data_IF_619432687478
#
_entry.id   IF_619432687478
#
_cell.length_a   1.000
_cell.length_b   1.000
_cell.length_c   1.000
_cell.angle_alpha   90.00
_cell.angle_beta   90.00
_cell.angle_gamma   90.00
#
_symmetry.space_group_name_H-M   'P 1'
#
loop_
_entity.id
_entity.type
_entity.pdbx_description
1 polymer ?
#
# COMPACT_ATOMS: atom_id res chain seq x y z
N UNK A 1 -0.10 -36.14 14.03
CA UNK A 1 0.69 -35.32 14.71
C UNK A 1 -0.48 -34.04 15.41
N UNK A 2 -0.29 -33.54 16.96
CA UNK A 2 -0.82 -33.07 17.81
C UNK A 2 -1.13 -31.78 16.96
N UNK A 3 -2.16 -31.45 17.27
CA UNK A 3 -3.23 -30.30 16.84
C UNK A 3 -2.69 -28.96 17.27
N UNK A 4 -2.50 -29.13 18.88
CA UNK A 4 -2.03 -28.22 19.32
C UNK A 4 -0.31 -27.63 19.13
N UNK A 5 0.94 -28.59 18.53
CA UNK A 5 1.99 -28.27 17.86
C UNK A 5 1.94 -27.64 16.91
N UNK A 6 1.22 -28.23 15.90
CA UNK A 6 1.03 -27.68 14.65
C UNK A 6 0.54 -25.87 14.55
N UNK A 7 -0.31 -25.67 15.73
CA UNK A 7 -0.64 -24.25 15.98
C UNK A 7 0.24 -23.68 16.41
N UNK A 8 0.95 -23.78 16.99
CA UNK A 8 1.84 -23.43 17.78
C UNK A 8 3.02 -23.37 17.05
N UNK A 9 3.57 -24.14 15.91
CA UNK A 9 4.52 -23.91 15.14
C UNK A 9 3.97 -22.48 13.80
N UNK A 10 2.98 -22.90 13.40
CA UNK A 10 2.30 -22.17 12.63
C UNK A 10 2.29 -20.52 13.39
N UNK A 11 2.07 -20.27 14.02
CA UNK A 11 1.80 -18.59 14.82
C UNK A 11 3.45 -18.77 15.36
N UNK A 12 4.15 -19.31 15.56
CA UNK A 12 5.40 -18.78 15.66
C UNK A 12 6.29 -18.45 14.46
N UNK A 13 5.90 -19.28 13.42
CA UNK A 13 6.12 -19.26 12.08
C UNK A 13 5.56 -17.66 11.46
N UNK A 14 4.75 -17.13 11.68
CA UNK A 14 3.90 -16.03 11.26
C UNK A 14 4.06 -14.64 11.90
N UNK A 15 5.20 -14.97 13.06
CA UNK A 15 5.05 -13.97 14.10
C UNK A 15 6.45 -13.70 13.88
N UNK A 16 7.27 -14.16 12.87
CA UNK A 16 8.93 -14.01 12.81
C UNK A 16 9.24 -12.54 12.36
N UNK A 17 10.07 -12.04 12.87
CA UNK A 17 10.30 -10.42 12.50
C UNK A 17 10.73 -10.63 10.70
N UNK A 18 11.27 -12.12 10.07
CA UNK A 18 11.70 -11.93 9.11
C UNK A 18 10.58 -11.54 8.06
N UNK A 19 8.99 -11.71 8.33
CA UNK A 19 8.40 -11.24 7.80
C UNK A 19 8.24 -9.53 7.66
N UNK A 20 9.06 -9.07 8.32
CA UNK A 20 8.46 -7.15 8.59
C UNK A 20 9.58 -6.70 7.46
N UNK A 21 10.31 -7.47 6.72
CA UNK A 21 11.32 -6.99 5.86
C UNK A 21 10.95 -7.02 4.62
N UNK A 22 11.03 -5.43 4.00
CA UNK A 22 10.29 -4.98 2.55
C UNK A 22 10.47 -5.91 1.39
N UNK A 23 11.83 -6.32 1.28
CA UNK A 23 12.49 -7.26 0.23
C UNK A 23 11.23 -8.54 -0.14
N UNK A 24 11.07 -9.11 1.11
CA UNK A 24 10.36 -10.40 0.86
C UNK A 24 8.85 -10.06 0.45
N UNK A 25 8.50 -8.95 0.01
CA UNK A 25 7.16 -8.66 0.02
C UNK A 25 7.33 -9.42 -1.82
N UNK A 26 8.35 -9.06 -2.57
CA UNK A 26 8.55 -8.98 -3.71
C UNK A 26 8.29 -10.51 -3.80
N UNK A 27 9.81 -11.28 -2.97
CA UNK A 27 9.67 -12.88 -3.43
C UNK A 27 8.85 -13.41 -3.11
N UNK A 28 7.34 -12.91 -1.93
CA UNK A 28 6.09 -13.57 -1.90
C UNK A 28 5.20 -13.42 -3.06
N UNK A 29 5.12 -12.30 -3.73
CA UNK A 29 4.21 -12.13 -4.26
C UNK A 29 4.47 -12.41 -6.06
N UNK A 30 6.05 -11.98 -6.36
CA UNK A 30 6.43 -12.64 -7.52
C UNK A 30 6.99 -14.29 -7.79
N UNK A 31 6.98 -14.86 -6.53
CA UNK A 31 7.42 -16.07 -6.15
C UNK A 31 6.12 -17.37 -6.94
N UNK A 32 5.00 -16.76 -6.87
CA UNK A 32 4.32 -17.93 -7.96
C UNK A 32 3.51 -18.91 -7.23
N UNK A 33 3.40 -20.05 -8.42
CA UNK A 33 3.07 -21.01 -7.70
C UNK A 33 3.91 -22.24 -7.16
N UNK A 34 5.30 -21.56 -7.63
CA UNK A 34 6.62 -22.09 -6.99
C UNK A 34 7.19 -21.94 -5.82
N UNK A 35 6.82 -21.12 -4.92
CA UNK A 35 7.39 -20.65 -3.76
C UNK A 35 7.44 -21.77 -2.39
N UNK A 36 8.42 -22.05 -1.98
CA UNK A 36 8.71 -22.65 -1.33
C UNK A 36 9.31 -21.88 -0.11
N UNK A 37 8.67 -21.99 1.52
CA UNK A 37 9.22 -21.46 2.31
C UNK A 37 10.07 -22.18 3.25
N UNK A 38 11.06 -21.66 3.61
CA UNK A 38 11.88 -23.05 4.43
C UNK A 38 12.44 -22.34 5.70
N UNK A 39 12.27 -22.84 6.89
CA UNK A 39 12.21 -22.44 8.47
C UNK A 39 13.39 -23.52 9.10
N UNK A 40 14.36 -23.28 9.07
CA UNK A 40 15.33 -24.19 9.92
C UNK A 40 15.27 -25.13 8.66
N UNK A 41 14.88 -26.52 8.85
CA UNK A 41 15.54 -28.09 8.57
C UNK A 41 13.92 -28.44 7.59
N UNK A 42 12.41 -27.27 8.05
CA UNK A 42 11.74 -27.56 7.33
C UNK A 42 11.00 -26.81 6.07
N UNK A 43 10.38 -27.76 5.41
CA UNK A 43 9.96 -26.74 3.81
C UNK A 43 8.35 -26.96 4.31
N UNK A 44 7.99 -25.69 3.58
CA UNK A 44 6.51 -25.87 3.33
C UNK A 44 6.32 -25.26 1.86
N UNK A 45 5.62 -25.56 0.94
CA UNK A 45 5.22 -25.04 -0.27
C UNK A 45 3.71 -24.03 0.26
N UNK A 46 3.82 -23.40 -0.71
CA UNK A 46 2.67 -22.24 -0.47
C UNK A 46 1.15 -22.56 -0.51
N UNK A 47 1.21 -23.69 -1.15
CA UNK A 47 -0.45 -24.41 -1.35
C UNK A 47 -0.40 -25.35 0.22
N UNK A 48 0.36 -25.77 0.87
CA UNK A 48 -0.04 -26.52 2.38
C UNK A 48 -0.11 -24.99 3.04
N UNK A 49 0.33 -24.09 3.13
CA UNK A 49 0.18 -22.74 4.10
C UNK A 49 -1.21 -22.17 4.06
N UNK A 50 -1.64 -21.96 2.67
CA UNK A 50 -2.91 -21.70 1.70
C UNK A 50 -3.77 -22.24 2.40
N UNK A 51 -3.70 -23.84 2.61
CA UNK A 51 -5.15 -25.00 3.30
C UNK A 51 -5.02 -24.69 4.61
N UNK A 52 -3.74 -24.25 5.33
CA UNK A 52 -3.77 -24.04 6.73
C UNK A 52 -3.87 -22.89 6.92
N UNK A 53 -4.13 -21.19 6.43
CA UNK A 53 -4.54 -20.25 6.77
C UNK A 53 -6.35 -20.43 6.39
N UNK A 54 -6.95 -20.94 5.34
CA UNK A 54 -8.26 -21.27 5.44
C UNK A 54 -8.63 -21.67 6.45
N UNK A 55 -8.15 -22.74 7.02
CA UNK A 55 -8.66 -23.64 7.99
C UNK A 55 -8.38 -22.71 9.14
N UNK A 56 -7.64 -22.06 9.46
CA UNK A 56 -7.32 -21.04 10.61
C UNK A 56 -8.40 -20.54 9.92
N UNK A 57 -8.50 -19.07 9.45
CA UNK A 57 -10.04 -18.33 9.17
C UNK A 57 -11.18 -18.54 9.47
N UNK A 58 -11.42 -19.65 9.17
CA UNK A 58 -12.71 -20.36 9.46
C UNK A 58 -12.74 -20.82 10.96
N UNK A 59 -11.74 -20.98 12.09
CA UNK A 59 -12.03 -21.70 12.82
C UNK A 59 -11.56 -20.00 13.82
N UNK A 60 -10.77 -19.00 13.74
CA UNK A 60 -10.95 -17.77 13.98
C UNK A 60 -12.73 -17.04 14.07
N UNK A 61 -12.88 -17.49 12.59
CA UNK A 61 -14.48 -16.88 13.26
C UNK A 61 -15.46 -17.35 13.66
N UNK A 62 -15.36 -18.64 13.86
CA UNK A 62 -16.23 -19.99 14.90
C UNK A 62 -15.69 -20.15 16.01
N UNK A 63 -14.53 -19.40 16.52
CA UNK A 63 -14.17 -19.55 18.36
C UNK A 63 -12.97 -18.66 18.44
N UNK A 64 -13.27 -17.25 17.79
CA UNK A 64 -13.10 -15.65 18.47
C UNK A 64 -11.70 -16.41 18.56
N UNK A 65 -10.53 -17.18 17.55
CA UNK A 65 -9.31 -16.83 17.53
C UNK A 65 -8.85 -15.36 16.94
N UNK A 66 -7.44 -15.26 17.25
CA UNK A 66 -6.76 -13.97 16.84
C UNK A 66 -6.25 -14.22 15.80
N UNK A 67 -6.92 -13.60 14.24
CA UNK A 67 -6.29 -13.68 12.71
C UNK A 67 -5.35 -13.13 12.41
N UNK A 68 -4.68 -14.16 11.53
CA UNK A 68 -3.08 -14.09 11.20
C UNK A 68 -2.98 -12.23 10.48
N UNK A 69 -1.19 -12.16 11.16
CA UNK A 69 -1.07 -10.22 10.23
C UNK A 69 -1.71 -10.34 8.90
N UNK A 70 -2.62 -8.91 9.15
CA UNK A 70 -3.11 -8.57 7.82
C UNK A 70 -2.06 -8.66 6.16
N UNK A 71 -1.16 -8.00 6.93
CA UNK A 71 0.14 -8.37 5.51
C UNK A 71 0.50 -9.73 5.15
N UNK A 72 -0.19 -10.80 6.09
CA UNK A 72 0.27 -11.86 5.31
C UNK A 72 -0.48 -12.90 4.88
N UNK A 73 -1.96 -11.93 5.00
CA UNK A 73 -2.98 -12.96 4.48
C UNK A 73 -3.22 -11.65 3.04
N UNK A 74 -2.47 -10.83 3.05
CA UNK A 74 -2.79 -9.85 1.54
C UNK A 74 -1.57 -10.61 0.93
N UNK A 75 -0.39 -10.86 1.22
CA UNK A 75 0.91 -11.18 0.48
C UNK A 75 0.74 -12.84 0.46
N UNK A 76 0.51 -13.37 1.34
CA UNK A 76 1.21 -15.20 1.19
C UNK A 76 -0.32 -15.89 1.00
N UNK A 77 -1.69 -15.29 0.58
CA UNK A 77 -3.01 -15.67 0.57
C UNK A 77 -3.47 -14.94 -0.74
N UNK A 78 -2.87 -14.38 -1.26
CA UNK A 78 -3.75 -13.53 -2.71
C UNK A 78 -5.27 -13.96 -2.77
N UNK A 79 -5.00 -15.45 -3.17
CA UNK A 79 -6.51 -16.19 -3.89
C UNK A 79 -7.29 -15.97 -3.00
N UNK A 80 -7.71 -16.32 -1.58
CA UNK A 80 -8.21 -15.57 -0.31
C UNK A 80 -8.53 -14.09 -0.63
N UNK A 81 -7.98 -13.52 -0.49
CA UNK A 81 -8.46 -11.55 -0.78
C UNK A 81 -9.22 -11.40 -2.34
N UNK A 82 -9.90 -10.62 -2.15
CA UNK A 82 -10.17 -9.89 -3.74
C UNK A 82 -9.51 -8.84 -4.45
N UNK A 83 -8.34 -9.50 -3.74
CA UNK A 83 -6.87 -8.30 -4.55
C UNK A 83 -6.21 -9.36 -5.37
N UNK A 84 -6.66 -9.20 -7.01
CA UNK A 84 -6.20 -10.04 -8.06
C UNK A 84 -4.92 -9.39 -8.08
N UNK A 85 -3.46 -9.97 -7.03
CA UNK A 85 -2.40 -9.38 -7.12
C UNK A 85 -1.34 -9.88 -8.90
N UNK A 86 -2.16 -10.77 -9.85
CA UNK A 86 -1.29 -10.90 -10.95
C UNK A 86 -1.04 -10.32 -11.90
N UNK A 87 -1.86 -8.68 -11.91
CA UNK A 87 -1.40 -7.69 -12.09
C UNK A 87 -0.11 -6.99 -12.15
N UNK A 88 0.29 -6.36 -12.41
CA UNK A 88 1.52 -5.03 -11.66
C UNK A 88 0.66 -4.12 -11.37
N UNK A 89 1.36 -4.08 -10.39
CA UNK A 89 0.25 -2.93 -9.18
C UNK A 89 1.15 -1.54 -9.61
N UNK A 90 -0.16 -0.47 -9.41
CA UNK A 90 -0.04 0.75 -9.10
C UNK A 90 1.08 1.11 -7.91
N UNK A 91 2.23 2.39 -8.56
CA UNK A 91 3.03 2.58 -7.52
C UNK A 91 2.65 3.18 -6.56
N UNK A 92 1.41 4.00 -6.04
CA UNK A 92 0.76 4.57 -5.03
C UNK A 92 0.22 3.13 -4.23
N UNK A 93 -0.81 2.21 -4.65
CA UNK A 93 -0.79 1.20 -4.06
C UNK A 93 0.41 0.64 -3.21
N UNK A 94 1.29 -0.07 -3.72
CA UNK A 94 2.54 -0.75 -3.62
C UNK A 94 3.25 0.43 -2.40
N UNK A 95 3.69 1.24 -2.55
CA UNK A 95 4.24 2.19 -1.26
C UNK A 95 3.25 2.16 -0.44
N UNK A 96 2.21 2.89 -0.57
CA UNK A 96 0.98 2.99 0.52
C UNK A 96 1.22 1.89 1.33
N UNK A 97 1.14 0.84 0.54
CA UNK A 97 1.12 -0.50 1.52
C UNK A 97 1.54 -1.24 2.11
N UNK A 98 2.82 -1.04 1.68
CA UNK A 98 4.51 -1.94 2.30
C UNK A 98 5.28 -0.77 2.86
N UNK A 99 5.25 0.43 2.66
CA UNK A 99 6.22 1.44 2.89
C UNK A 99 6.01 1.46 4.74
N UNK A 100 5.18 0.83 5.43
CA UNK A 100 5.67 0.30 6.86
C UNK A 100 6.58 -1.00 7.20
N UNK A 101 6.59 -2.02 6.35
CA UNK A 101 7.70 -3.05 6.71
C UNK A 101 9.31 -2.02 6.42
N UNK A 102 10.05 -2.88 7.17
CA UNK A 102 11.55 -2.79 7.52
C UNK A 102 12.29 -2.43 6.58
N UNK A 103 12.87 -1.88 5.70
CA UNK A 103 14.37 -1.90 5.18
C UNK A 103 15.45 -1.18 5.98
N UNK A 104 16.66 -1.19 5.05
CA UNK A 104 17.59 -0.89 5.58
C UNK A 104 18.09 0.63 5.40
N UNK A 105 17.93 0.58 3.87
CA UNK A 105 17.59 1.91 2.96
C UNK A 105 16.47 2.20 2.84
N UNK A 106 16.45 3.90 3.29
CA UNK A 106 14.54 4.02 3.58
C UNK A 106 14.54 4.15 1.78
N UNK A 107 14.91 4.41 0.97
CA UNK A 107 14.67 4.53 -0.53
C UNK A 107 14.15 3.42 -0.74
N UNK A 108 14.48 2.19 -0.71
CA UNK A 108 14.15 0.86 -0.53
C UNK A 108 12.34 1.09 -0.73
N UNK A 109 11.77 1.43 0.12
CA UNK A 109 10.61 1.74 0.38
C UNK A 109 9.97 2.15 -1.28
N UNK A 110 10.70 2.83 -1.84
CA UNK A 110 10.02 3.38 -3.25
C UNK A 110 11.21 1.97 -4.60
N UNK A 111 12.12 2.02 -4.17
CA UNK A 111 13.08 0.91 -5.40
C UNK A 111 12.86 -0.39 -4.77
N UNK A 112 13.47 -1.08 -3.70
CA UNK A 112 12.27 -2.48 -3.25
C UNK A 112 11.09 -2.78 -3.52
N UNK A 113 10.46 -2.02 -4.30
CA UNK A 113 8.98 -2.45 -4.70
C UNK A 113 8.85 -2.69 -6.21
N UNK A 114 9.97 -1.66 -6.98
CA UNK A 114 9.79 -2.00 -8.70
C UNK A 114 9.76 -2.70 -9.14
N UNK A 115 9.58 -4.66 -8.81
CA UNK A 115 9.82 -5.67 -9.59
C UNK A 115 8.23 -5.66 -9.43
N UNK A 116 7.48 -4.64 -8.72
CA UNK A 116 5.82 -5.04 -8.42
C UNK A 116 5.17 -4.05 -9.20
N UNK A 117 5.42 -3.37 -9.40
CA UNK A 117 5.02 -1.92 -10.30
C UNK A 117 4.87 -2.04 -11.57
N UNK A 118 3.87 -1.44 -12.02
CA UNK A 118 3.56 -1.62 -13.45
C UNK A 118 4.82 -0.77 -14.31
N UNK A 119 5.21 -1.31 -15.73
CA UNK A 119 6.04 -0.82 -16.06
C UNK A 119 6.18 0.82 -16.48
N UNK A 120 4.84 1.28 -16.73
CA UNK A 120 4.52 2.54 -17.30
C UNK A 120 4.86 3.20 -15.69
N UNK A 121 4.72 3.41 -14.83
CA UNK A 121 5.40 3.99 -13.18
C UNK A 121 6.71 3.32 -12.55
N UNK A 122 6.96 2.60 -13.10
CA UNK A 122 8.45 2.12 -12.71
C UNK A 122 9.35 3.11 -12.44
N UNK A 123 9.77 3.68 -11.53
CA UNK A 123 11.04 4.95 -11.51
C UNK A 123 12.07 3.73 -11.78
N UNK A 124 13.08 4.38 -12.40
CA UNK A 124 15.01 3.71 -12.48
C UNK A 124 15.27 4.13 -11.08
N UNK A 125 15.83 2.49 -10.85
CA UNK A 125 16.35 2.15 -9.63
C UNK A 125 18.03 3.43 -9.46
N UNK A 126 18.17 4.16 -8.64
CA UNK A 126 19.28 5.16 -8.74
C UNK A 126 19.86 5.63 -7.30
N UNK A 127 20.68 4.83 -6.94
CA UNK A 127 21.21 5.31 -5.22
C UNK A 127 22.16 6.35 -5.24
N UNK A 128 22.24 7.09 -6.17
CA UNK A 128 23.29 8.09 -6.26
C UNK A 128 21.67 9.31 -5.44
N UNK A 129 21.10 8.92 -5.81
CA UNK A 129 19.76 10.26 -5.62
C UNK A 129 19.95 10.23 -3.94
N UNK A 130 19.40 11.30 -3.11
CA UNK A 130 19.02 11.29 -1.89
C UNK A 130 17.22 11.16 -1.84
N UNK A 131 17.47 10.66 -0.43
CA UNK A 131 15.83 10.80 -0.24
C UNK A 131 14.84 11.11 -0.66
N UNK A 132 15.03 12.63 -0.65
CA UNK A 132 13.90 13.46 -1.29
C UNK A 132 13.66 13.54 -2.51
N UNK A 133 14.97 13.27 -3.24
CA UNK A 133 14.51 13.03 -4.57
C UNK A 133 13.85 12.04 -4.96
N UNK A 134 14.05 10.62 -4.30
CA UNK A 134 13.09 9.52 -4.67
C UNK A 134 12.07 9.85 -3.89
N UNK A 135 11.77 10.40 -3.09
CA UNK A 135 10.62 10.48 -2.86
C UNK A 135 9.39 11.67 -3.87
N UNK A 136 10.31 12.61 -4.33
CA UNK A 136 9.54 13.61 -4.78
C UNK A 136 9.33 12.71 -6.45
N UNK A 137 10.41 11.71 -6.61
CA UNK A 137 10.13 11.18 -7.99
C UNK A 137 9.00 10.11 -7.83
N UNK A 138 8.36 9.41 -6.76
CA UNK A 138 7.80 8.97 -6.37
C UNK A 138 6.06 9.47 -6.43
N UNK A 139 5.77 10.81 -5.91
CA UNK A 139 5.43 11.59 -5.60
C UNK A 139 4.95 12.01 -7.41
N UNK A 140 5.59 12.32 -8.15
CA UNK A 140 5.34 13.05 -9.58
C UNK A 140 4.82 11.38 -10.24
N UNK A 141 5.59 10.52 -10.11
CA UNK A 141 4.93 9.55 -10.64
C UNK A 141 3.61 8.86 -10.24
N UNK A 142 3.36 8.59 -8.99
CA UNK A 142 1.74 9.11 -8.84
C UNK A 142 0.71 9.24 -9.31
N UNK A 143 0.92 11.04 -9.57
CA UNK A 143 0.69 12.03 -10.01
C UNK A 143 0.21 11.82 -11.47
N UNK A 144 1.24 11.27 -12.19
CA UNK A 144 1.68 11.63 -13.73
C UNK A 144 0.42 10.30 -14.11
N UNK A 145 0.41 9.30 -13.09
CA UNK A 145 -0.52 8.07 -13.76
C UNK A 145 -2.33 8.43 -13.30
N UNK A 146 -2.41 9.37 -12.86
CA UNK A 146 -3.57 10.17 -12.86
C UNK A 146 -4.25 9.38 -11.57
N UNK A 147 -4.20 9.60 -10.40
CA UNK A 147 -4.24 9.02 -9.03
C UNK A 147 -5.86 8.77 -9.34
N UNK A 148 -6.87 10.12 -9.44
CA UNK A 148 -8.01 9.89 -9.93
C UNK A 148 -9.00 8.75 -10.84
N UNK A 149 -7.69 8.20 -11.77
CA UNK A 149 -8.67 7.42 -12.46
C UNK A 149 -7.85 6.02 -12.08
N UNK A 150 -7.22 5.50 -10.81
CA UNK A 150 -6.34 4.36 -10.29
C UNK A 150 -7.52 3.99 -9.34
N UNK A 151 -8.29 4.86 -8.81
CA UNK A 151 -9.31 3.98 -8.14
C UNK A 151 -10.34 3.75 -8.51
N UNK A 152 -10.67 3.72 -9.76
CA UNK A 152 -12.04 3.36 -10.37
C UNK A 152 -11.41 1.69 -10.96
N UNK A 153 -10.08 1.39 -10.86
CA UNK A 153 -9.97 0.16 -11.60
C UNK A 153 -9.71 -0.97 -10.64
N UNK A 154 -9.48 -0.36 -9.36
CA UNK A 154 -9.09 -1.75 -8.03
C UNK A 154 -9.77 -1.30 -6.85
N UNK A 155 -10.81 -0.55 -7.09
CA UNK A 155 -11.96 -1.05 -6.54
C UNK A 155 -12.73 -1.70 -6.72
N UNK A 156 -12.69 -3.22 -6.44
CA UNK A 156 -13.64 -4.52 -6.55
C UNK A 156 -15.60 -3.52 -5.89
N UNK A 157 -15.80 -2.95 -5.33
CA UNK A 157 -16.82 -1.93 -5.00
C UNK A 157 -17.22 -0.80 -5.84
N UNK A 158 -18.41 -1.12 -6.06
CA UNK A 158 -19.38 -0.26 -6.85
C UNK A 158 -18.98 0.28 -8.24
N UNK A 159 -19.75 0.16 -9.19
CA UNK A 159 -19.76 0.87 -10.41
C UNK A 159 -20.44 1.92 -10.45
N UNK A 160 -21.16 2.48 -9.25
CA UNK A 160 -21.81 3.73 -9.54
C UNK A 160 -20.94 4.75 -9.01
N UNK A 161 -20.13 5.09 -8.59
CA UNK A 161 -19.06 6.44 -7.88
C UNK A 161 -18.29 6.89 -8.44
N UNK A 162 -18.76 7.31 -9.75
CA UNK A 162 -18.18 8.21 -10.45
C UNK A 162 -17.78 9.84 -9.24
N UNK A 163 -17.59 9.87 -8.36
CA UNK A 163 -17.43 10.95 -6.98
C UNK A 163 -18.25 12.07 -7.03
N UNK A 164 -19.41 11.48 -7.02
CA UNK A 164 -20.91 11.80 -6.90
C UNK A 164 -21.10 12.89 -6.18
N UNK A 165 -19.95 13.30 -4.73
CA UNK A 165 -20.11 14.58 -4.35
C UNK A 165 -19.12 14.91 -4.50
N UNK A 166 -18.64 16.33 -3.72
CA UNK A 166 -17.50 17.38 -3.61
C UNK A 166 -16.83 16.77 -2.65
N UNK A 167 -17.89 16.37 -1.55
CA UNK A 167 -17.11 15.66 -0.24
C UNK A 167 -16.42 14.54 -0.15
N UNK A 168 -16.67 13.61 -1.00
CA UNK A 168 -16.00 12.32 -1.56
C UNK A 168 -14.51 12.18 -1.95
N UNK A 169 -15.03 13.34 -2.44
CA UNK A 169 -13.57 13.75 -3.59
C UNK A 169 -12.31 14.40 -2.26
N UNK A 170 -12.78 15.50 -1.45
CA UNK A 170 -12.01 16.09 -0.80
C UNK A 170 -11.11 15.06 0.48
N UNK A 171 -12.17 13.83 1.03
CA UNK A 171 -11.94 12.89 1.92
C UNK A 171 -10.70 11.97 1.26
N UNK A 172 -10.77 11.69 0.04
CA UNK A 172 -9.59 10.99 -1.12
C UNK A 172 -8.66 11.47 -0.95
N UNK A 173 -8.85 12.99 -1.34
CA UNK A 173 -7.11 14.19 -1.73
C UNK A 173 -6.39 13.74 0.01
N UNK A 174 -7.39 14.17 1.30
CA UNK A 174 -6.65 14.17 2.23
C UNK A 174 -6.07 12.72 3.12
N UNK A 175 -6.88 11.74 2.84
CA UNK A 175 -6.42 10.50 2.58
C UNK A 175 -5.57 9.98 1.77
N UNK A 176 -4.80 10.52 0.50
CA UNK A 176 -3.75 10.41 0.03
C UNK A 176 -2.73 11.03 0.41
N UNK A 177 -2.90 12.30 0.94
CA UNK A 177 -1.99 13.69 1.44
C UNK A 177 -1.40 12.85 2.86
N UNK A 178 -2.71 11.85 3.77
CA UNK A 178 -2.05 11.37 4.65
C UNK A 178 -1.21 10.42 4.57
N UNK A 179 -0.87 9.70 3.73
CA UNK A 179 -0.59 8.36 3.36
C UNK A 179 0.79 8.80 2.62
N UNK A 180 0.98 9.84 1.88
CA UNK A 180 2.05 10.41 1.05
C UNK A 180 2.95 11.15 2.01
N UNK A 181 2.63 11.65 3.55
CA UNK A 181 3.19 11.95 4.67
C UNK A 181 3.54 11.04 5.24
N UNK A 182 2.84 9.95 5.62
CA UNK A 182 3.67 8.73 5.79
C UNK A 182 4.56 8.04 5.46
N UNK A 183 4.76 7.97 4.45
CA UNK A 183 5.59 7.54 3.64
C UNK A 183 6.90 8.62 3.65
N UNK A 184 6.81 9.99 3.36
CA UNK A 184 8.00 10.86 3.83
C UNK A 184 8.42 10.66 5.49
N UNK A 185 7.41 10.60 6.09
CA UNK A 185 8.45 10.22 7.30
C UNK A 185 8.46 8.97 7.49
N UNK A 186 8.18 7.72 6.88
CA UNK A 186 9.14 6.64 7.23
C UNK A 186 10.46 6.63 6.07
N UNK A 187 10.65 7.43 5.22
CA UNK A 187 12.19 7.82 4.61
C UNK A 187 12.75 8.73 5.10
N UNK A 188 12.17 9.66 6.08
CA UNK A 188 12.78 10.34 6.90
C UNK A 188 13.52 11.35 6.00
N UNK A 189 12.46 11.99 5.61
CA UNK A 189 12.52 12.91 5.04
C UNK A 189 11.15 14.18 5.24
N UNK A 190 11.77 15.70 5.04
CA UNK A 190 10.61 16.59 5.26
C UNK A 190 10.30 16.79 4.27
N UNK A 191 8.40 16.81 4.73
CA UNK A 191 7.78 16.93 3.51
C UNK A 191 7.91 18.60 3.38
N UNK A 192 8.26 19.02 2.03
CA UNK A 192 7.99 20.23 1.45
C UNK A 192 6.28 20.38 1.43
N UNK A 193 5.25 20.84 2.37
CA UNK A 193 4.36 21.42 2.40
C UNK A 193 4.08 22.11 0.80
N UNK A 194 4.54 23.13 0.34
CA UNK A 194 4.16 23.46 -0.72
C UNK A 194 4.44 22.61 -2.00
N UNK A 195 5.62 21.65 -2.24
CA UNK A 195 5.42 21.12 -3.24
C UNK A 195 4.62 19.65 -3.68
N UNK A 196 4.23 18.97 -2.60
CA UNK A 196 2.69 17.73 -2.61
C UNK A 196 1.82 18.77 -2.78
N UNK A 197 1.28 20.00 -2.19
CA UNK A 197 0.27 20.45 -2.61
C UNK A 197 0.33 20.88 -3.83
N UNK A 198 1.33 21.41 -4.27
CA UNK A 198 1.06 21.88 -6.01
C UNK A 198 0.85 21.05 -6.78
N UNK A 199 1.44 20.18 -6.73
CA UNK A 199 1.56 18.49 -7.45
C UNK A 199 -0.01 17.62 -7.26
N UNK A 200 -0.62 18.28 -6.26
CA UNK A 200 -2.18 17.69 -6.04
C UNK A 200 -2.78 18.74 -6.57
N UNK A 201 -2.65 20.49 -6.50
CA UNK A 201 -3.80 21.35 -7.49
C UNK A 201 -2.89 21.17 -8.97
N UNK A 202 -2.01 20.48 -9.44
CA UNK A 202 -1.91 20.09 -10.78
C UNK A 202 -2.69 19.41 -11.88
N UNK A 203 -2.59 17.71 -10.67
CA UNK A 203 -3.51 16.79 -11.21
C UNK A 203 -4.81 16.99 -10.67
N UNK A 204 -5.58 17.60 -9.67
CA UNK A 204 -6.84 18.75 -9.81
C UNK A 204 -7.21 19.00 -10.98
N UNK A 205 -6.25 20.21 -11.57
CA UNK A 205 -6.48 20.83 -12.57
C UNK A 205 -6.38 19.90 -13.80
N UNK A 206 -5.98 18.96 -14.24
CA UNK A 206 -6.07 18.05 -15.33
C UNK A 206 -7.50 16.84 -15.49
N UNK A 207 -7.35 16.36 -14.05
CA UNK A 207 -8.91 16.10 -13.91
C UNK A 207 -10.36 16.90 -13.87
N UNK A 208 -10.24 18.08 -13.78
CA UNK A 208 -11.20 18.74 -13.84
C UNK A 208 -11.51 19.34 -15.22
N UNK A 209 -10.38 19.25 -16.51
CA UNK A 209 -10.51 19.27 -17.86
C UNK A 209 -11.35 18.15 -18.55
N UNK A 210 -11.32 17.05 -17.52
CA UNK A 210 -12.24 16.26 -18.17
C UNK A 210 -13.10 15.90 -17.16
N UNK A 211 -13.28 16.15 -16.38
CA UNK A 211 -14.93 16.53 -15.44
C UNK A 211 -15.90 17.94 -14.33
N UNK A 212 -16.59 18.29 -14.61
CA UNK A 212 -17.09 19.66 -13.79
C UNK A 212 -16.66 19.72 -12.27
N UNK A 213 -15.80 19.71 -11.94
CA UNK A 213 -14.83 19.52 -10.81
C UNK A 213 -14.20 21.32 -10.31
N UNK A 214 -14.19 21.65 -8.82
CA UNK A 214 -14.35 23.00 -8.27
C UNK A 214 -12.52 23.58 -8.82
N UNK A 215 -12.79 24.86 -8.24
CA UNK A 215 -11.63 25.96 -8.30
C UNK A 215 -10.52 25.95 -7.90
N UNK A 216 -9.52 26.13 -8.02
CA UNK A 216 -8.44 25.82 -7.36
C UNK A 216 -8.13 26.58 -5.87
N UNK A 217 -8.86 28.27 -6.40
CA UNK A 217 -8.70 28.93 -4.95
C UNK A 217 -9.17 28.48 -4.12
N UNK A 218 -10.47 27.73 -4.38
CA UNK A 218 -11.45 27.12 -3.37
C UNK A 218 -10.72 26.10 -2.75
N UNK A 219 -10.13 24.72 -3.41
CA UNK A 219 -9.72 24.02 -2.79
C UNK A 219 -8.50 23.70 -1.82
N UNK A 220 -7.62 25.10 -2.67
CA UNK A 220 -6.30 25.48 -1.50
C UNK A 220 -7.17 25.58 0.14
N UNK A 221 -8.20 26.54 0.17
CA UNK A 221 -8.70 27.19 1.51
C UNK A 221 -9.59 26.05 2.18
N UNK A 222 -9.85 25.05 1.82
CA UNK A 222 -10.57 23.62 2.07
C UNK A 222 -9.37 22.56 2.35
N UNK A 223 -8.38 22.29 1.79
CA UNK A 223 -7.12 21.54 2.25
C UNK A 223 -6.91 21.80 3.42
N UNK A 224 -6.25 23.38 3.69
CA UNK A 224 -5.67 24.40 4.69
C UNK A 224 -7.18 24.09 6.11
N UNK A 225 -8.41 24.25 5.62
CA UNK A 225 -9.32 23.82 6.62
C UNK A 225 -9.61 22.47 7.39
N UNK A 226 -9.54 21.25 6.04
CA UNK A 226 -9.50 20.14 6.42
C UNK A 226 -7.85 19.82 7.86
N UNK A 227 -7.28 20.29 7.25
CA UNK A 227 -6.07 19.93 8.50
C UNK A 227 -5.58 20.85 9.14
N UNK A 228 -6.16 21.79 9.54
CA UNK A 228 -6.69 22.88 10.62
C UNK A 228 -7.75 22.02 11.85
N UNK A 229 -8.61 21.28 11.23
CA UNK A 229 -9.99 20.45 11.74
C UNK A 229 -8.82 19.12 12.56
N UNK A 230 -7.96 18.47 11.83
CA UNK A 230 -7.31 17.86 12.46
C UNK A 230 -6.41 17.75 13.52
N UNK A 231 -5.77 19.00 13.51
CA UNK A 231 -4.95 19.20 14.58
C UNK A 231 -5.28 19.75 15.79
N UNK A 232 -6.63 20.20 16.02
CA UNK A 232 -7.44 20.30 16.98
C UNK A 232 -8.25 19.76 18.04
N UNK A 233 -8.05 17.98 16.81
CA UNK A 233 -9.06 16.87 17.54
C UNK A 233 -8.53 16.02 18.58
N UNK A 234 -6.91 16.17 18.80
CA UNK A 234 -6.15 16.02 20.17
C UNK A 234 -6.09 16.75 21.30
N UNK A 235 -6.75 16.41 21.80
CA UNK A 235 -7.06 17.05 23.44
C UNK A 235 -7.70 16.06 24.02
#
# INVERSE_FOLDING_TARGET
MDNARLKFAAESFVNLSYWKRLWIIQELLLGKYGLMLMAGQSIVSRYHLTSFHVSHRIRAELLEEQPWPPVLNGVLFPDTNSYNWNDHLHLYYTVCTFSSNHCQDPRDRVFGLQGLVSYDERIKVDYNLSKQEVFLLAVQCIFKAGFFNIEGKYAGLDRASRASSRLEFLQQAEEMRRRLEKLAEYMGVDVVNGEVEHMMLLDFGQARRSTRLPDRSSLRREIARASYCHSNGQG
#
